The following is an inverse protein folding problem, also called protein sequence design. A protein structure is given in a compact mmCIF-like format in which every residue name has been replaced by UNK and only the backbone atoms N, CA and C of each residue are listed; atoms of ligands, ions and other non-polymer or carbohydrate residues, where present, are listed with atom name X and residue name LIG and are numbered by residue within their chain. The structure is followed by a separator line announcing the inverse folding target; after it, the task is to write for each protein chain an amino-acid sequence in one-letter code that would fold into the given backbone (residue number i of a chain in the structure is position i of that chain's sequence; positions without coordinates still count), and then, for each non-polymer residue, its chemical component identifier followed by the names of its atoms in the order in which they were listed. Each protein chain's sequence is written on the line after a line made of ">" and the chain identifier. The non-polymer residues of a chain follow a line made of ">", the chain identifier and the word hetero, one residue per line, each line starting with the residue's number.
data_IF_301283756136
#
_entry.id   IF_301283756136
#
_cell.length_a   1.000
_cell.length_b   1.000
_cell.length_c   1.000
_cell.angle_alpha   90.00
_cell.angle_beta   90.00
_cell.angle_gamma   90.00
#
_symmetry.space_group_name_H-M   'P 1'
#
loop_
_entity.id
_entity.type
_entity.pdbx_description
1 polymer ?
#
# COMPACT_ATOMS: atom_id res chain seq x y z
N UNK A 1 1.68 -26.17 -62.17
CA UNK A 1 2.34 -27.38 -62.66
C UNK A 1 2.17 -27.93 -60.82
N UNK A 2 1.90 -28.87 -60.54
CA UNK A 2 2.15 -30.00 -60.57
C UNK A 2 2.55 -30.65 -59.07
N UNK A 3 1.97 -31.76 -58.29
CA UNK A 3 2.32 -32.79 -57.16
C UNK A 3 2.90 -32.74 -56.20
N UNK A 4 2.67 -32.58 -55.16
CA UNK A 4 2.62 -33.69 -54.07
C UNK A 4 3.95 -34.98 -54.64
N UNK A 5 4.68 -34.86 -53.46
CA UNK A 5 5.08 -35.90 -53.26
C UNK A 5 4.59 -37.11 -52.37
N UNK A 6 4.46 -38.03 -52.42
CA UNK A 6 4.37 -39.33 -51.75
C UNK A 6 5.46 -40.51 -51.60
N UNK A 7 5.98 -41.34 -50.51
CA UNK A 7 6.11 -42.16 -50.24
C UNK A 7 7.13 -42.42 -49.14
N UNK A 8 7.00 -43.19 -47.68
CA UNK A 8 6.34 -44.77 -47.74
C UNK A 8 7.73 -45.63 -48.05
N UNK A 9 8.39 -46.17 -47.11
CA UNK A 9 8.66 -47.68 -46.96
C UNK A 9 9.13 -47.45 -45.33
N UNK A 10 9.44 -48.66 -44.75
CA UNK A 10 9.42 -50.24 -44.97
C UNK A 10 9.13 -50.80 -44.03
N UNK A 11 8.56 -52.27 -43.61
CA UNK A 11 8.82 -53.76 -43.32
C UNK A 11 8.87 -53.22 -41.46
N UNK A 12 8.34 -54.18 -40.92
CA UNK A 12 7.48 -55.70 -40.84
C UNK A 12 6.78 -56.15 -39.87
N UNK A 13 5.40 -56.95 -40.08
CA UNK A 13 4.72 -57.87 -39.05
C UNK A 13 6.07 -58.58 -37.83
N UNK A 14 5.29 -59.30 -37.40
CA UNK A 14 5.28 -60.25 -36.33
C UNK A 14 4.27 -61.03 -35.69
N UNK A 15 3.65 -61.54 -36.20
CA UNK A 15 2.51 -62.43 -35.68
C UNK A 15 2.83 -62.98 -34.25
N UNK A 16 2.22 -62.62 -33.11
CA UNK A 16 1.12 -63.68 -32.41
C UNK A 16 1.77 -64.91 -31.12
N UNK A 17 0.83 -65.53 -30.36
CA UNK A 17 0.40 -65.18 -28.78
C UNK A 17 0.58 -66.71 -27.95
N UNK A 18 0.58 -65.96 -26.95
CA UNK A 18 0.40 -67.07 -25.69
C UNK A 18 -0.04 -66.73 -24.75
N UNK A 19 -1.41 -67.90 -24.54
CA UNK A 19 -2.38 -67.85 -23.89
C UNK A 19 -2.00 -68.65 -21.93
N UNK A 20 -1.71 -68.06 -20.65
CA UNK A 20 -2.27 -69.21 -19.88
C UNK A 20 -3.33 -68.14 -18.83
N UNK A 21 -4.32 -69.03 -18.83
CA UNK A 21 -5.54 -69.18 -18.02
C UNK A 21 -5.38 -69.88 -16.10
N UNK A 22 -6.18 -68.84 -15.50
CA UNK A 22 -6.89 -69.44 -14.35
C UNK A 22 -5.66 -69.93 -13.24
N UNK A 23 -5.93 -69.81 -11.81
CA UNK A 23 -7.29 -69.38 -11.12
C UNK A 23 -6.67 -69.07 -9.54
N UNK A 24 -7.03 -67.92 -8.80
CA UNK A 24 -7.20 -68.10 -7.41
C UNK A 24 -8.21 -67.12 -7.44
N UNK A 25 -9.06 -67.71 -6.57
CA UNK A 25 -10.08 -66.40 -6.39
C UNK A 25 -9.93 -66.14 -4.42
N UNK A 26 -10.06 -65.13 -3.99
CA UNK A 26 -10.49 -64.93 -2.99
C UNK A 26 -11.04 -63.21 -2.72
N UNK A 27 -11.84 -62.59 -2.54
CA UNK A 27 -12.83 -61.90 -1.58
C UNK A 27 -12.42 -60.65 -1.15
N UNK A 28 -12.56 -59.39 -1.57
CA UNK A 28 -13.96 -58.59 -0.86
C UNK A 28 -13.52 -57.11 -0.72
N UNK A 29 -14.19 -56.03 -1.09
CA UNK A 29 -15.46 -55.75 -1.10
C UNK A 29 -15.49 -54.22 -2.11
N UNK A 30 -16.93 -54.38 -2.88
CA UNK A 30 -17.10 -53.04 -3.41
C UNK A 30 -16.80 -51.90 -4.11
N UNK A 31 -17.29 -51.02 -5.05
CA UNK A 31 -16.76 -49.81 -5.72
C UNK A 31 -18.12 -48.95 -4.85
N UNK A 32 -17.74 -47.37 -4.57
CA UNK A 32 -18.47 -46.65 -4.53
C UNK A 32 -18.45 -45.36 -5.08
N UNK A 33 -19.04 -44.57 -6.33
CA UNK A 33 -18.76 -43.92 -6.75
C UNK A 33 -19.33 -42.96 -5.99
N UNK A 34 -18.04 -41.97 -5.75
CA UNK A 34 -18.63 -40.27 -4.82
C UNK A 34 -18.48 -39.23 -5.92
N UNK A 35 -20.63 -38.96 -6.52
CA UNK A 35 -20.20 -38.12 -7.10
C UNK A 35 -20.08 -36.95 -6.12
N UNK A 36 -18.85 -36.31 -6.91
CA UNK A 36 -18.62 -34.46 -6.48
C UNK A 36 -19.52 -33.71 -7.29
N UNK A 37 -20.40 -33.40 -6.49
CA UNK A 37 -21.42 -32.39 -7.49
C UNK A 37 -21.43 -31.38 -6.32
N UNK A 38 -20.47 -30.21 -6.27
CA UNK A 38 -20.55 -29.14 -5.52
C UNK A 38 -19.38 -28.46 -5.58
N UNK A 39 -19.96 -27.06 -6.64
CA UNK A 39 -18.85 -26.38 -7.41
C UNK A 39 -19.57 -24.77 -7.03
N UNK A 40 -20.53 -24.84 -5.78
CA UNK A 40 -21.29 -23.71 -5.55
C UNK A 40 -21.08 -23.33 -4.05
N UNK A 41 -20.75 -23.94 -3.55
CA UNK A 41 -20.50 -23.49 -1.58
C UNK A 41 -19.27 -22.75 -1.21
N UNK A 42 -18.12 -22.61 -2.41
CA UNK A 42 -17.05 -22.25 -2.17
C UNK A 42 -17.23 -20.00 -2.05
N UNK A 43 -18.54 -19.68 -2.97
CA UNK A 43 -18.33 -18.12 -3.38
C UNK A 43 -19.49 -18.07 -2.89
N UNK A 44 -20.82 -18.49 -1.61
CA UNK A 44 -21.45 -18.13 -0.82
C UNK A 44 -20.90 -17.65 0.52
N UNK A 45 -19.18 -18.52 1.10
CA UNK A 45 -18.74 -18.21 2.32
C UNK A 45 -18.08 -16.81 2.60
N UNK A 46 -16.98 -16.25 1.03
CA UNK A 46 -16.43 -15.32 0.87
C UNK A 46 -17.26 -13.57 0.34
N UNK A 47 -18.26 -14.37 0.27
CA UNK A 47 -19.55 -12.56 0.39
C UNK A 47 -19.91 -12.61 1.91
N UNK A 48 -19.90 -13.52 2.87
CA UNK A 48 -20.47 -13.29 3.75
C UNK A 48 -19.56 -12.65 4.79
N UNK A 49 -18.25 -12.84 4.57
CA UNK A 49 -16.72 -12.48 5.13
C UNK A 49 -16.56 -10.55 4.96
N UNK A 50 -16.80 -10.34 3.13
CA UNK A 50 -17.09 -8.82 2.86
C UNK A 50 -17.69 -8.13 3.26
N UNK A 51 -19.18 -8.84 3.68
CA UNK A 51 -19.59 -8.10 4.67
C UNK A 51 -19.59 -7.89 6.13
N UNK A 52 -19.03 -8.55 6.40
CA UNK A 52 -18.57 -8.39 8.39
C UNK A 52 -17.28 -7.72 8.65
N UNK A 53 -16.54 -7.41 7.19
CA UNK A 53 -15.06 -6.48 7.45
C UNK A 53 -15.48 -5.60 6.45
N UNK A 54 -15.43 -4.02 6.91
CA UNK A 54 -16.32 -3.01 6.16
C UNK A 54 -15.39 -1.95 5.23
N UNK A 55 -15.50 -2.99 4.01
CA UNK A 55 -14.59 -3.37 2.53
C UNK A 55 -15.56 -3.98 1.85
N UNK A 56 -15.35 -3.66 -0.01
CA UNK A 56 -16.05 -4.63 -0.86
C UNK A 56 -14.97 -4.51 -1.39
N UNK A 57 -14.65 -5.80 -2.74
CA UNK A 57 -13.98 -5.68 -3.18
C UNK A 57 -14.73 -5.04 -4.99
N UNK A 58 -14.43 -4.07 -5.63
CA UNK A 58 -15.20 -3.30 -6.51
C UNK A 58 -15.07 -3.29 -8.16
N UNK A 59 -14.03 -4.10 -8.05
CA UNK A 59 -13.16 -4.65 -9.78
C UNK A 59 -13.65 -5.72 -10.24
N UNK A 60 -14.12 -6.29 -11.22
CA UNK A 60 -13.44 -7.64 -11.61
C UNK A 60 -12.39 -8.32 -11.70
N UNK A 61 -11.73 -9.13 -11.43
CA UNK A 61 -10.67 -9.98 -12.00
C UNK A 61 -10.61 -9.85 -13.41
N UNK A 62 -8.89 -9.38 -13.80
CA UNK A 62 -8.58 -9.56 -15.21
C UNK A 62 -7.49 -9.99 -15.51
N UNK A 63 -7.47 -11.23 -16.11
CA UNK A 63 -6.33 -12.20 -16.82
C UNK A 63 -4.80 -11.50 -17.60
N UNK A 64 -5.90 -10.27 -17.42
CA UNK A 64 -4.95 -9.59 -18.94
C UNK A 64 -4.15 -8.29 -18.35
N UNK A 65 -4.37 -8.34 -16.43
CA UNK A 65 -4.06 -7.21 -16.22
C UNK A 65 -2.64 -7.65 -15.90
N UNK A 66 -0.98 -7.34 -16.22
CA UNK A 66 -0.04 -7.53 -15.86
C UNK A 66 0.18 -7.57 -14.18
N UNK A 67 -0.47 -6.16 -13.19
CA UNK A 67 -0.47 -5.87 -12.30
C UNK A 67 -0.89 -7.00 -11.19
N UNK A 68 -2.26 -7.42 -11.81
CA UNK A 68 -3.32 -8.21 -11.29
C UNK A 68 -3.73 -7.85 -9.80
N UNK A 69 -4.28 -6.63 -10.41
CA UNK A 69 -5.00 -5.66 -9.17
C UNK A 69 -6.24 -5.74 -8.33
N UNK A 70 -5.84 -5.79 -7.10
CA UNK A 70 -7.03 -6.39 -6.52
C UNK A 70 -7.76 -4.19 -6.23
N UNK A 71 -8.91 -4.05 -6.10
CA UNK A 71 -9.53 -2.77 -6.02
C UNK A 71 -10.27 -3.06 -5.01
N UNK A 72 -10.42 -2.18 -3.91
CA UNK A 72 -11.30 -2.07 -2.62
C UNK A 72 -11.89 -1.15 -2.65
N UNK A 73 -13.10 -1.10 -2.23
CA UNK A 73 -14.00 0.02 -1.26
C UNK A 73 -14.29 0.09 -0.11
N UNK A 74 -13.40 0.55 1.19
CA UNK A 74 -14.01 0.64 2.36
C UNK A 74 -15.36 1.35 3.05
N UNK A 75 -16.05 0.89 4.07
CA UNK A 75 -17.29 1.58 4.26
C UNK A 75 -16.96 2.72 4.61
N UNK A 76 -15.91 3.25 4.81
CA UNK A 76 -15.46 5.19 4.47
C UNK A 76 -15.22 6.00 3.40
N UNK A 77 -15.76 5.14 2.25
CA UNK A 77 -15.35 5.50 0.76
C UNK A 77 -14.02 5.50 0.28
N UNK A 78 -12.64 5.21 1.38
CA UNK A 78 -11.56 4.99 1.08
C UNK A 78 -11.05 3.80 -0.02
N UNK A 79 -10.55 4.27 -1.36
CA UNK A 79 -9.90 2.94 -2.21
C UNK A 79 -8.61 2.64 -1.98
N UNK A 80 -8.56 0.93 -1.85
CA UNK A 80 -7.38 0.91 -2.31
C UNK A 80 -6.82 -0.02 -3.20
N UNK A 81 -5.95 0.23 -3.86
CA UNK A 81 -5.46 -0.57 -4.81
C UNK A 81 -4.34 -1.82 -4.26
N UNK A 82 -4.44 -2.62 -4.24
CA UNK A 82 -3.81 -4.02 -4.07
C UNK A 82 -2.83 -5.05 -5.31
N UNK A 83 -1.50 -4.95 -5.00
CA UNK A 83 -0.91 -5.88 -6.01
C UNK A 83 -0.61 -6.41 -5.20
N UNK A 84 -0.14 -8.08 -5.48
CA UNK A 84 1.04 -8.87 -4.62
C UNK A 84 1.66 -9.20 -5.37
N UNK A 85 3.81 -8.92 -5.06
CA UNK A 85 5.07 -9.58 -6.24
C UNK A 85 5.54 -10.11 -5.22
N UNK A 86 5.61 -11.27 -5.66
CA UNK A 86 6.87 -12.03 -4.71
C UNK A 86 8.58 -12.43 -5.21
N UNK A 87 8.81 -11.35 -6.02
CA UNK A 87 9.69 -10.67 -7.10
C UNK A 87 10.69 -10.49 -5.94
N UNK A 88 10.74 -9.49 -4.92
CA UNK A 88 11.66 -9.13 -3.74
C UNK A 88 10.63 -9.06 -2.31
N UNK A 89 11.08 -9.24 -1.15
CA UNK A 89 10.41 -9.27 0.26
C UNK A 89 10.46 -7.93 0.44
N UNK A 90 9.73 -6.74 -0.14
CA UNK A 90 9.30 -5.50 0.23
C UNK A 90 7.68 -5.18 0.18
N UNK A 91 7.60 -4.33 1.08
CA UNK A 91 6.42 -3.79 0.96
C UNK A 91 6.50 -2.06 0.34
N UNK A 92 5.17 -1.79 -0.12
CA UNK A 92 5.17 -0.74 -0.53
C UNK A 92 3.16 -0.24 -0.53
N UNK A 93 3.49 1.56 0.15
CA UNK A 93 2.15 1.88 0.20
C UNK A 93 2.80 3.22 -0.11
N UNK A 94 1.44 3.51 -0.63
CA UNK A 94 0.82 5.15 -0.56
C UNK A 94 -0.55 5.26 -0.32
N UNK A 95 -0.41 6.66 0.29
CA UNK A 95 -1.84 7.18 0.17
C UNK A 95 -1.93 8.43 -0.60
N UNK A 96 -2.65 8.63 -1.61
CA UNK A 96 -2.88 9.63 -2.38
C UNK A 96 -4.05 10.45 -2.16
N UNK A 97 -4.18 11.88 -1.58
CA UNK A 97 -5.03 12.37 -1.06
C UNK A 97 -5.69 13.59 -2.30
N UNK A 98 -6.80 14.01 -2.61
CA UNK A 98 -7.23 14.70 -3.94
C UNK A 98 -7.18 16.47 -3.25
N UNK A 99 -6.42 16.52 -2.76
CA UNK A 99 -5.75 18.02 -2.51
C UNK A 99 -4.36 18.64 -2.76
N UNK A 100 -3.80 20.08 -3.05
CA UNK A 100 -2.89 20.27 -3.46
C UNK A 100 -2.67 22.05 -3.15
N UNK A 101 -2.16 22.87 -3.60
CA UNK A 101 -2.05 23.82 -4.26
C UNK A 101 -3.08 24.90 -4.73
N UNK A 102 -3.23 23.59 -5.45
CA UNK A 102 -4.70 24.81 -6.21
C UNK A 102 -5.83 25.00 -5.54
N UNK A 103 -6.18 24.16 -4.28
CA UNK A 103 -7.16 24.41 -3.23
C UNK A 103 -6.25 25.34 -2.17
N UNK A 104 -5.58 25.64 -2.14
CA UNK A 104 -5.08 26.45 -1.17
C UNK A 104 -5.69 28.14 -1.04
N UNK A 105 -6.46 28.30 -0.05
CA UNK A 105 -6.97 30.06 0.04
C UNK A 105 -6.51 30.59 -0.47
N UNK A 106 -6.52 32.01 -1.00
CA UNK A 106 -5.95 33.75 -1.42
C UNK A 106 -5.15 33.88 -0.80
N UNK A 107 -5.77 33.67 0.81
CA UNK A 107 -4.81 34.47 1.66
C UNK A 107 -3.77 33.78 2.11
N UNK A 108 -3.56 32.57 1.60
CA UNK A 108 -3.04 31.25 2.09
C UNK A 108 -2.38 30.73 1.57
N UNK A 109 -1.59 31.17 0.69
CA UNK A 109 -0.86 30.05 -0.49
C UNK A 109 0.29 29.27 0.14
N UNK A 110 0.44 28.32 -0.53
CA UNK A 110 1.67 26.89 0.26
C UNK A 110 1.19 26.53 1.15
N UNK A 111 0.11 26.62 1.57
CA UNK A 111 -0.81 25.38 2.86
C UNK A 111 -0.26 23.81 2.70
N UNK A 112 -0.89 23.99 1.53
CA UNK A 112 -0.05 22.44 0.61
C UNK A 112 0.85 21.69 1.44
N UNK A 113 1.83 22.71 0.63
CA UNK A 113 3.60 22.07 0.60
C UNK A 113 3.62 22.58 2.42
N UNK A 114 3.02 23.19 3.11
CA UNK A 114 3.34 23.43 4.72
C UNK A 114 3.10 21.76 5.37
N UNK A 115 1.71 21.39 4.96
CA UNK A 115 1.02 20.18 5.40
C UNK A 115 1.71 18.87 4.64
N UNK A 116 2.44 19.08 4.11
CA UNK A 116 3.38 18.00 3.71
C UNK A 116 4.36 17.88 4.88
N UNK A 117 5.09 19.38 5.27
CA UNK A 117 6.26 19.40 5.68
C UNK A 117 5.91 18.94 7.45
N UNK A 118 4.39 19.43 8.37
CA UNK A 118 4.25 18.76 9.17
C UNK A 118 3.49 17.63 9.06
N UNK A 119 3.08 16.74 8.24
CA UNK A 119 2.78 15.28 8.63
C UNK A 119 4.19 14.59 8.78
N UNK A 120 5.28 14.44 8.23
CA UNK A 120 6.06 13.73 8.58
C UNK A 120 7.06 14.18 9.84
N UNK A 121 6.34 15.65 10.99
CA UNK A 121 6.86 15.49 12.24
C UNK A 121 6.46 15.05 13.38
N UNK A 122 5.43 13.93 13.11
CA UNK A 122 5.03 13.20 14.35
C UNK A 122 3.54 13.14 14.39
N UNK A 123 3.23 12.51 15.27
CA UNK A 123 1.53 12.13 15.40
C UNK A 123 1.75 12.04 17.71
N UNK A 124 1.21 12.04 18.18
CA UNK A 124 0.50 11.66 19.83
C UNK A 124 1.15 10.81 20.09
N UNK A 125 1.59 9.50 19.05
CA UNK A 125 2.45 8.40 19.47
C UNK A 125 3.58 8.08 18.53
N UNK A 126 4.11 9.18 18.01
CA UNK A 126 5.40 9.00 17.27
C UNK A 126 6.11 10.61 17.38
N UNK A 127 7.58 10.63 17.17
CA UNK A 127 7.65 11.80 17.06
C UNK A 127 8.05 12.91 18.31
N UNK A 128 7.56 12.11 19.35
CA UNK A 128 7.55 12.30 20.65
C UNK A 128 7.82 11.36 22.02
N UNK A 129 8.65 12.37 23.12
CA UNK A 129 9.69 11.23 24.31
C UNK A 129 7.92 11.48 25.09
N UNK A 130 6.70 12.49 25.52
CA UNK A 130 5.93 12.50 26.06
C UNK A 130 5.43 13.59 25.38
N UNK A 131 4.13 13.13 24.79
CA UNK A 131 3.03 14.16 24.23
C UNK A 131 1.88 14.66 25.62
N UNK A 132 1.70 14.38 26.36
CA UNK A 132 1.38 14.87 27.61
C UNK A 132 1.86 16.19 28.07
N UNK A 133 3.32 15.84 27.80
CA UNK A 133 4.04 17.04 28.67
C UNK A 133 4.53 18.16 27.45
N UNK A 134 4.21 17.56 26.40
CA UNK A 134 4.88 18.54 24.91
C UNK A 134 3.54 19.33 24.43
N UNK A 135 1.97 18.49 24.99
CA UNK A 135 0.90 19.28 24.38
C UNK A 135 0.27 20.64 24.28
N UNK A 136 0.55 21.21 26.14
CA UNK A 136 0.59 22.00 26.37
C UNK A 136 0.92 23.68 25.56
N UNK A 137 2.23 23.47 24.78
CA UNK A 137 3.29 24.18 24.16
C UNK A 137 2.73 24.11 22.85
N UNK A 138 2.04 22.93 22.45
CA UNK A 138 1.60 23.78 21.24
C UNK A 138 0.42 23.69 20.87
N UNK A 139 -0.46 23.64 21.86
CA UNK A 139 -2.15 24.29 22.11
C UNK A 139 -1.81 25.98 22.49
N UNK A 140 -0.66 25.92 23.16
CA UNK A 140 -0.50 27.63 22.99
C UNK A 140 0.08 27.91 21.98
N UNK A 141 0.87 27.20 20.85
CA UNK A 141 1.53 27.83 19.86
C UNK A 141 0.32 28.16 19.06
N UNK A 142 -0.52 27.16 18.53
CA UNK A 142 -1.94 27.32 17.93
C UNK A 142 -2.63 28.75 18.25
N UNK A 143 -3.10 28.73 19.57
CA UNK A 143 -3.76 30.13 20.22
C UNK A 143 -2.44 31.21 19.49
N UNK A 144 -1.50 31.61 19.64
CA UNK A 144 -1.00 32.58 19.25
C UNK A 144 -0.45 32.62 17.59
N UNK A 145 -0.68 31.68 16.82
CA UNK A 145 -0.96 31.89 15.60
C UNK A 145 -2.14 32.78 14.92
N UNK A 146 -3.22 32.04 15.71
CA UNK A 146 -4.62 32.71 15.52
C UNK A 146 -4.72 34.14 15.87
N UNK A 147 -3.79 34.49 16.83
CA UNK A 147 -3.82 35.83 17.76
C UNK A 147 -2.73 36.44 16.81
N UNK A 148 -1.70 36.16 16.65
CA UNK A 148 -0.89 36.41 14.96
C UNK A 148 -1.49 36.47 13.44
N UNK A 149 -2.18 36.04 13.17
CA UNK A 149 -3.04 36.04 12.20
C UNK A 149 -4.00 37.02 11.86
N UNK A 150 -4.89 37.65 13.14
CA UNK A 150 -5.82 38.19 13.74
C UNK A 150 -5.42 39.76 13.91
N UNK A 151 -4.04 39.79 14.27
CA UNK A 151 -3.38 40.84 14.69
C UNK A 151 -3.18 41.91 13.27
N UNK A 152 -3.18 43.10 13.28
CA UNK A 152 -2.63 44.02 12.70
C UNK A 152 -1.48 45.42 12.20
N UNK A 153 -1.12 45.05 14.01
CA UNK A 153 -0.17 45.91 14.32
C UNK A 153 1.08 45.21 13.98
N UNK A 154 2.13 45.59 13.25
CA UNK A 154 3.60 44.95 13.11
C UNK A 154 4.20 44.84 14.34
N UNK A 155 4.17 45.91 15.68
CA UNK A 155 4.72 45.50 16.90
C UNK A 155 4.49 44.59 17.37
N UNK A 156 2.91 44.42 17.50
CA UNK A 156 2.42 43.51 18.52
C UNK A 156 2.32 42.04 17.59
N UNK A 157 2.54 41.66 16.25
CA UNK A 157 3.12 40.85 16.01
C UNK A 157 4.44 40.39 15.92
N UNK A 158 5.04 41.18 15.70
CA UNK A 158 6.67 40.66 16.67
C UNK A 158 6.79 40.27 17.68
N UNK A 159 5.86 40.77 18.61
CA UNK A 159 5.99 40.21 20.18
C UNK A 159 5.62 38.64 20.07
N UNK A 160 4.15 38.69 19.48
CA UNK A 160 3.58 36.99 19.07
C UNK A 160 4.36 36.25 18.73
N UNK A 161 5.47 36.66 17.66
CA UNK A 161 6.10 35.57 16.83
C UNK A 161 7.34 35.38 17.67
N UNK A 162 7.66 36.39 18.70
CA UNK A 162 8.53 36.06 19.86
C UNK A 162 8.35 34.98 20.89
N UNK A 163 6.92 34.80 21.16
CA UNK A 163 5.95 34.25 21.94
C UNK A 163 6.14 32.40 21.66
N UNK A 164 5.77 32.91 20.13
CA UNK A 164 5.71 31.27 19.52
C UNK A 164 6.77 30.42 19.45
N UNK A 165 7.91 31.95 19.17
CA UNK A 165 9.31 30.82 18.87
C UNK A 165 10.48 30.30 20.85
N UNK A 166 9.38 30.98 21.63
CA UNK A 166 9.31 30.26 23.05
C UNK A 166 9.06 29.53 23.21
N UNK A 167 8.01 29.48 22.93
CA UNK A 167 6.75 27.95 23.15
C UNK A 167 7.71 27.01 22.01
N UNK A 168 7.55 26.90 21.19
CA UNK A 168 8.28 26.15 20.36
C UNK A 168 9.91 26.02 20.59
N UNK A 169 10.53 26.59 21.20
CA UNK A 169 11.69 25.87 21.71
C UNK A 169 11.38 24.44 23.09
N UNK A 170 9.97 25.31 23.81
CA UNK A 170 9.95 24.28 25.05
C UNK A 170 9.58 22.95 24.69
N UNK A 171 9.06 23.35 23.20
CA UNK A 171 8.25 21.78 22.83
C UNK A 171 8.95 20.91 22.20
N UNK A 172 10.47 21.50 21.48
CA UNK A 172 11.30 21.01 21.05
C UNK A 172 11.79 19.52 21.57
N UNK A 173 12.15 20.19 23.50
CA UNK A 173 12.70 19.38 24.07
C UNK A 173 11.63 18.08 24.31
N UNK A 174 11.05 18.01 24.10
CA UNK A 174 10.09 16.64 23.86
C UNK A 174 10.24 16.33 22.48
N UNK A 175 10.39 16.77 21.49
CA UNK A 175 10.63 16.40 20.24
C UNK A 175 11.55 15.12 19.89
N UNK A 176 11.03 14.57 18.98
CA UNK A 176 12.25 13.02 18.83
C UNK A 176 12.26 13.78 17.15
N UNK A 177 13.48 13.86 16.57
CA UNK A 177 13.77 14.41 15.24
C UNK A 177 14.07 13.36 14.16
N UNK A 178 13.80 12.74 13.22
CA UNK A 178 13.81 12.12 12.52
C UNK A 178 12.87 10.56 12.73
N UNK A 179 12.38 10.47 13.72
CA UNK A 179 11.87 9.29 14.14
C UNK A 179 11.23 8.38 13.08
N UNK A 180 10.43 9.07 12.33
CA UNK A 180 9.44 8.31 11.02
C UNK A 180 10.66 8.12 10.21
N UNK A 181 12.06 8.57 10.03
CA UNK A 181 12.70 8.40 9.00
C UNK A 181 13.28 6.78 9.19
N UNK A 182 13.83 6.82 10.96
CA UNK A 182 14.31 5.77 11.69
C UNK A 182 13.69 4.90 11.71
N UNK A 183 12.42 4.78 12.11
CA UNK A 183 11.46 3.54 11.48
C UNK A 183 11.60 2.75 10.09
N UNK A 184 11.19 3.56 8.95
CA UNK A 184 11.05 3.34 7.62
C UNK A 184 12.92 2.34 7.22
N UNK A 185 14.18 2.76 7.36
CA UNK A 185 15.39 2.97 7.54
C UNK A 185 16.09 2.02 8.58
N UNK A 186 15.34 0.96 9.58
CA UNK A 186 16.02 0.39 10.51
C UNK A 186 15.39 -0.75 10.11
N UNK A 187 14.73 -1.33 8.90
CA UNK A 187 14.51 -2.58 8.45
C UNK A 187 15.61 -3.20 8.03
N UNK A 188 16.56 -3.96 9.46
CA UNK A 188 17.41 -4.62 9.54
C UNK A 188 17.18 -6.14 8.80
N UNK A 189 17.44 -6.84 7.69
CA UNK A 189 17.22 -7.92 7.03
C UNK A 189 17.44 -8.81 8.27
N UNK A 190 16.25 -9.59 8.55
CA UNK A 190 16.60 -10.54 10.02
C UNK A 190 18.09 -11.67 9.36
N UNK A 191 18.08 -12.42 8.73
CA UNK A 191 19.03 -13.15 8.10
C UNK A 191 20.30 -12.69 7.86
N UNK A 192 20.65 -11.65 7.60
CA UNK A 192 21.71 -11.08 7.41
C UNK A 192 22.49 -9.55 8.03
N UNK A 193 21.91 -9.34 9.13
CA UNK A 193 21.92 -8.23 10.23
C UNK A 193 22.27 -7.03 8.95
N UNK A 194 22.41 -6.86 8.26
CA UNK A 194 22.63 -5.69 7.30
C UNK A 194 21.43 -5.02 7.27
N UNK A 195 21.43 -3.35 7.50
CA UNK A 195 20.58 -2.82 6.76
C UNK A 195 19.98 -3.15 5.52
N UNK A 196 18.84 -3.15 5.16
CA UNK A 196 18.26 -3.31 3.77
C UNK A 196 18.37 -1.96 3.17
N UNK A 197 19.62 -1.72 2.20
CA UNK A 197 20.04 -0.57 2.13
C UNK A 197 19.05 -0.26 0.99
N UNK A 198 17.91 0.88 0.74
CA UNK A 198 17.31 1.34 -0.01
C UNK A 198 17.63 2.37 -1.15
N UNK A 199 18.60 1.14 -1.85
CA UNK A 199 19.71 1.72 -3.21
C UNK A 199 18.29 1.75 -4.22
N UNK A 200 17.62 2.27 -4.02
CA UNK A 200 16.86 2.38 -5.65
C UNK A 200 14.85 2.71 -4.94
N UNK A 201 14.51 2.97 -3.98
CA UNK A 201 13.05 3.41 -3.26
C UNK A 201 13.28 5.05 -3.26
N UNK A 202 12.85 5.69 -4.40
CA UNK A 202 12.64 7.17 -3.89
C UNK A 202 12.28 7.44 -2.47
N UNK A 203 12.41 8.61 -1.36
CA UNK A 203 12.15 8.06 -0.13
C UNK A 203 10.60 8.49 -0.57
N UNK A 204 9.62 8.07 0.20
CA UNK A 204 8.42 8.55 0.08
C UNK A 204 8.41 10.44 0.05
N UNK A 205 9.72 10.92 1.01
CA UNK A 205 9.51 12.39 0.66
C UNK A 205 10.16 12.81 -1.22
N UNK A 206 11.09 12.05 -1.36
CA UNK A 206 11.53 12.47 -2.81
C UNK A 206 10.49 12.25 -3.74
N UNK A 207 9.44 11.15 -3.61
CA UNK A 207 8.27 11.09 -4.28
C UNK A 207 7.32 11.70 -4.25
N UNK A 208 6.66 11.91 -2.93
CA UNK A 208 6.05 13.19 -3.02
C UNK A 208 5.86 14.18 -3.47
N UNK A 209 7.45 14.84 -3.35
CA UNK A 209 7.62 16.06 -4.23
C UNK A 209 7.79 16.08 -5.73
N UNK A 210 7.73 14.84 -5.91
CA UNK A 210 7.48 14.96 -7.33
C UNK A 210 5.66 14.58 -7.97
N UNK A 211 5.24 13.84 -7.08
CA UNK A 211 3.68 13.89 -7.31
C UNK A 211 2.82 15.46 -7.17
N UNK A 212 3.34 16.14 -6.60
CA UNK A 212 3.12 17.64 -6.08
C UNK A 212 3.44 18.42 -7.15
N UNK A 213 4.71 17.84 -7.97
CA UNK A 213 5.25 19.05 -8.87
C UNK A 213 4.84 18.49 -10.07
N UNK A 214 3.87 17.20 -10.45
CA UNK A 214 3.43 17.40 -11.59
C UNK A 214 2.23 17.84 -11.40
N UNK A 215 1.73 18.35 -10.65
CA UNK A 215 0.71 19.04 -10.97
C UNK A 215 0.69 20.84 -11.16
N UNK A 216 2.11 21.22 -11.33
CA UNK A 216 2.48 22.41 -11.83
C UNK A 216 2.47 22.62 -12.83
N UNK A 217 2.68 21.02 -13.92
CA UNK A 217 3.05 21.17 -15.39
C UNK A 217 1.56 20.73 -16.20
N UNK A 218 0.43 21.22 -15.43
CA UNK A 218 -0.65 20.90 -16.32
C UNK A 218 -1.19 22.43 -16.94
N UNK A 219 -0.49 22.75 -17.67
CA UNK A 219 -0.96 23.57 -18.76
C UNK A 219 -2.00 23.18 -19.45
N UNK A 220 -3.42 24.35 -19.57
CA UNK A 220 -4.45 24.07 -20.83
C UNK A 220 -3.78 24.23 -22.10
#
# INVERSE_FOLDING_TARGET
>A
MITRFVKRQWYSVFLAPLLVLALAACSEQSPSQVSVATESAQTASTQAVEEMVGYRRINTPNEEDPLDAHIYELDNGLRVYLTENHEEPRFYAEIAVRAGSKHDPADATGLAHYLEHLLFKGNQNLGTLDYQAERPHLDRIVELYEEHFLETDTARRAEIYAEINSEAQQAAEYAVPNEIDKLYNEDVNPDTGKPVLQDGCARPQDLIDDITFRDEFGHD
#
